data_IF_735663247312
#
_entry.id   IF_735663247312
#
_cell.length_a   1.000
_cell.length_b   1.000
_cell.length_c   1.000
_cell.angle_alpha   90.00
_cell.angle_beta   90.00
_cell.angle_gamma   90.00
#
_symmetry.space_group_name_H-M   'P 1'
#
loop_
_entity.id
_entity.type
_entity.pdbx_description
1 polymer ?
#
# COMPACT_ATOMS: atom_id res chain seq x y z
N UNK A 1 2.84 12.67 8.99
CA UNK A 1 1.88 12.25 8.91
C UNK A 1 1.42 11.49 10.20
N UNK A 2 0.41 11.10 10.35
CA UNK A 2 -0.30 10.17 11.71
C UNK A 2 0.20 8.90 11.90
N UNK A 3 0.75 8.71 13.24
CA UNK A 3 1.36 7.47 13.21
C UNK A 3 0.54 6.65 13.33
N UNK A 4 0.53 5.35 12.24
CA UNK A 4 -0.57 4.40 12.73
C UNK A 4 0.16 3.45 13.34
N UNK A 5 -0.59 2.88 14.05
CA UNK A 5 0.17 1.88 15.12
C UNK A 5 0.42 0.70 14.22
N UNK A 6 1.17 -0.56 14.95
CA UNK A 6 1.61 -1.39 14.16
C UNK A 6 0.31 -2.43 14.12
N UNK A 7 -0.52 -2.65 14.73
CA UNK A 7 -1.82 -3.50 14.49
C UNK A 7 -2.58 -3.35 13.53
N UNK A 8 -3.01 -1.48 13.01
CA UNK A 8 -3.26 -1.23 12.26
C UNK A 8 -2.46 -1.58 10.76
N UNK A 9 -1.05 -0.80 11.11
CA UNK A 9 -0.01 -1.13 9.61
C UNK A 9 -0.41 -3.10 9.22
N UNK A 10 -0.15 -3.84 10.19
CA UNK A 10 -0.38 -5.34 10.17
C UNK A 10 -1.69 -5.69 9.34
N UNK A 11 -3.00 -4.90 9.91
CA UNK A 11 -4.17 -5.11 9.36
C UNK A 11 -4.45 -4.73 7.98
N UNK A 12 -3.76 -3.49 7.46
CA UNK A 12 -3.83 -3.45 6.24
C UNK A 12 -2.90 -4.58 5.36
N UNK A 13 -1.48 -4.88 5.99
CA UNK A 13 -1.11 -5.63 4.90
C UNK A 13 -2.07 -7.23 4.76
N UNK A 14 -2.34 -7.58 6.16
CA UNK A 14 -3.13 -9.00 6.01
C UNK A 14 -4.31 -8.61 4.91
N UNK A 15 -5.29 -7.43 4.93
CA UNK A 15 -6.17 -7.28 4.04
C UNK A 15 -5.13 -7.32 2.45
N UNK A 16 -4.46 -6.89 2.24
CA UNK A 16 -3.97 -7.18 0.65
C UNK A 16 -3.42 -8.51 0.30
N UNK A 17 -2.95 -9.08 1.24
CA UNK A 17 -2.96 -10.40 1.34
C UNK A 17 -4.22 -11.61 1.07
N UNK A 18 -5.38 -11.01 2.18
CA UNK A 18 -6.89 -11.39 1.70
C UNK A 18 -7.05 -11.52 0.38
N UNK A 19 -6.61 -10.45 -0.19
CA UNK A 19 -7.17 -10.25 -1.98
C UNK A 19 -8.18 -9.05 -1.87
N UNK A 20 -8.31 -8.40 -0.52
CA UNK A 20 -9.22 -7.46 0.12
C UNK A 20 -8.44 -6.10 -0.28
N UNK A 21 -7.64 -5.70 -1.25
CA UNK A 21 -6.83 -4.62 -1.42
C UNK A 21 -7.49 -3.36 -1.48
N UNK A 22 -8.48 -3.23 -2.55
CA UNK A 22 -9.94 -2.03 -2.10
C UNK A 22 -10.10 -1.55 -0.99
N UNK A 23 -10.69 -2.41 0.24
CA UNK A 23 -10.68 -1.94 1.36
C UNK A 23 -9.72 -1.30 2.13
N UNK A 24 -8.65 -2.39 1.73
CA UNK A 24 -7.25 -1.56 2.44
C UNK A 24 -6.52 -0.20 2.01
N UNK A 25 -6.96 0.37 0.81
CA UNK A 25 -6.66 1.46 0.57
C UNK A 25 -8.09 2.34 0.90
N UNK A 26 -9.18 1.89 1.23
CA UNK A 26 -10.42 2.52 1.81
C UNK A 26 -9.84 2.95 3.52
N UNK A 27 -9.67 1.77 3.73
CA UNK A 27 -9.39 2.04 5.32
C UNK A 27 -8.33 3.52 5.34
N UNK A 28 -6.80 2.91 4.70
CA UNK A 28 -5.98 3.62 4.70
C UNK A 28 -6.54 5.01 4.20
N UNK A 29 -7.09 5.49 3.36
CA UNK A 29 -7.56 6.96 2.78
C UNK A 29 -8.47 7.71 4.04
N UNK A 30 -9.35 6.75 4.53
CA UNK A 30 -9.88 7.50 5.85
C UNK A 30 -9.02 7.68 7.24
N UNK A 31 -8.05 6.92 7.16
CA UNK A 31 -6.94 7.41 8.64
C UNK A 31 -6.38 8.45 7.72
N UNK A 32 -5.68 8.68 6.67
CA UNK A 32 -5.07 10.14 6.10
C UNK A 32 -5.93 10.92 5.70
N UNK A 33 -7.23 11.04 5.76
CA UNK A 33 -8.54 11.57 5.10
C UNK A 33 -8.21 12.54 3.91
N UNK A 34 -7.88 11.35 2.65
CA UNK A 34 -7.43 11.79 1.51
C UNK A 34 -8.68 10.80 0.70
N UNK A 35 -8.85 11.59 -0.99
CA UNK A 35 -9.92 10.68 -1.61
C UNK A 35 -9.12 8.94 -1.64
N UNK A 36 -9.90 7.61 -2.30
CA UNK A 36 -9.49 6.75 -2.14
C UNK A 36 -8.96 6.76 -3.82
N UNK A 37 -8.05 6.13 -4.06
CA UNK A 37 -7.50 5.95 -5.32
C UNK A 37 -8.19 4.62 -5.95
N UNK A 38 -8.42 4.76 -6.78
CA UNK A 38 -9.01 3.30 -7.59
C UNK A 38 -7.92 2.62 -8.13
N UNK A 39 -7.43 1.04 -7.71
CA UNK A 39 -6.52 0.20 -8.54
C UNK A 39 -6.76 -0.95 -9.16
N UNK A 40 -6.31 -1.08 -10.43
CA UNK A 40 -7.13 -1.92 -11.41
C UNK A 40 -5.96 -3.22 -11.81
N UNK A 41 -6.13 -3.87 -12.51
CA UNK A 41 -4.82 -4.80 -13.22
C UNK A 41 -5.22 -3.91 -15.25
N UNK A 42 -3.95 -3.82 -15.18
CA UNK A 42 -3.75 -3.28 -16.97
C UNK A 42 -2.49 -2.67 -16.96
N UNK A 43 -2.73 -2.22 -18.33
CA UNK A 43 -1.63 -1.42 -19.02
C UNK A 43 -2.25 0.27 -19.25
N UNK A 44 -1.03 1.04 -18.56
CA UNK A 44 -0.92 1.78 -19.11
C UNK A 44 -1.06 2.22 -20.87
N UNK A 45 -2.24 2.83 -21.80
CA UNK A 45 -1.72 2.80 -23.28
C UNK A 45 -1.09 4.22 -22.98
N UNK A 46 0.15 4.02 -24.42
CA UNK A 46 1.27 4.49 -24.35
C UNK A 46 2.65 4.79 -23.78
N UNK A 47 2.52 4.08 -22.21
CA UNK A 47 3.62 3.30 -21.53
C UNK A 47 4.12 2.03 -21.92
N UNK A 48 4.99 0.83 -22.27
CA UNK A 48 5.52 -0.23 -21.97
C UNK A 48 5.99 -0.25 -20.88
N UNK A 49 5.82 -0.08 -19.80
CA UNK A 49 6.95 0.34 -18.40
C UNK A 49 6.94 -1.05 -18.13
N UNK A 50 8.77 -1.50 -18.01
CA UNK A 50 8.67 -2.74 -17.02
C UNK A 50 8.38 -3.12 -15.57
N UNK A 51 7.92 -1.82 -15.34
CA UNK A 51 7.40 -1.55 -13.86
C UNK A 51 6.32 -2.59 -13.13
N UNK A 52 6.53 -2.86 -12.07
CA UNK A 52 5.46 -3.59 -11.82
C UNK A 52 3.57 -2.88 -11.45
N UNK A 53 3.79 -1.92 -10.73
CA UNK A 53 3.07 -1.08 -10.55
C UNK A 53 3.08 0.79 -10.99
N UNK A 54 2.19 1.44 -11.23
CA UNK A 54 2.16 2.94 -11.03
C UNK A 54 1.09 3.47 -10.81
N UNK A 55 1.13 4.63 -9.91
CA UNK A 55 0.08 5.35 -9.67
C UNK A 55 -0.11 6.93 -10.73
N UNK A 56 -1.18 6.85 -11.51
CA UNK A 56 -1.34 7.94 -12.08
C UNK A 56 -2.33 8.96 -11.36
N UNK A 57 -1.69 10.22 -10.96
CA UNK A 57 -2.23 11.31 -10.39
C UNK A 57 -3.19 11.60 -10.92
N UNK A 58 -3.22 12.27 -11.79
CA UNK A 58 -4.48 12.64 -13.30
C UNK A 58 -5.61 11.66 -13.46
N UNK A 59 -5.88 10.21 -12.69
CA UNK A 59 -6.52 9.25 -12.70
C UNK A 59 -7.12 9.15 -11.78
N UNK A 60 -6.34 9.29 -10.53
CA UNK A 60 -6.21 9.23 -9.02
C UNK A 60 -6.33 7.81 -9.24
N UNK A 61 -5.24 6.80 -9.76
CA UNK A 61 -6.04 5.69 -10.57
C UNK A 61 -4.29 4.59 -10.08
N UNK A 62 -4.13 3.76 -9.19
CA UNK A 62 -2.78 2.71 -9.20
C UNK A 62 -3.06 1.52 -10.63
N UNK A 63 -2.04 1.55 -11.39
CA UNK A 63 -2.08 0.41 -12.24
C UNK A 63 -1.31 -0.48 -11.81
N UNK A 64 -1.70 -1.89 -12.16
CA UNK A 64 -0.91 -3.52 -11.42
C UNK A 64 -0.75 -3.79 -12.71
N UNK A 65 0.35 -4.61 -13.15
CA UNK A 65 1.19 -5.16 -14.39
C UNK A 65 0.39 -6.65 -14.24
N UNK A 66 -0.35 -7.13 -13.51
CA UNK A 66 -0.96 -8.48 -12.73
C UNK A 66 -1.45 -8.44 -11.54
N UNK A 67 -2.17 -9.32 -11.09
CA UNK A 67 -3.05 -9.82 -10.32
C UNK A 67 -1.85 -10.02 -9.03
N UNK A 68 -0.78 -11.06 -9.61
CA UNK A 68 -0.07 -10.67 -8.41
C UNK A 68 0.85 -9.62 -7.62
N UNK A 69 0.64 -8.36 -8.86
CA UNK A 69 1.27 -7.31 -7.79
C UNK A 69 0.13 -6.46 -7.56
N UNK A 70 -1.29 -6.99 -7.76
CA UNK A 70 -2.64 -6.16 -7.17
C UNK A 70 -2.57 -6.63 -5.49
N UNK A 71 -2.12 -8.07 -5.54
CA UNK A 71 -1.91 -8.39 -4.08
C UNK A 71 -0.60 -8.68 -3.28
N UNK A 72 -0.22 -7.55 -3.97
CA UNK A 72 1.75 -7.71 -2.99
C UNK A 72 1.27 -5.99 -2.18
N UNK A 73 1.67 -6.37 -0.98
CA UNK A 73 1.62 -5.17 -0.03
C UNK A 73 2.22 -4.24 -0.22
N UNK A 74 3.45 -4.84 -0.66
CA UNK A 74 4.90 -3.68 -0.78
C UNK A 74 4.61 -2.46 -1.62
N UNK A 75 4.08 -3.18 -2.67
CA UNK A 75 3.92 -2.79 -4.39
C UNK A 75 2.89 -1.65 -4.02
N UNK A 76 1.39 -2.09 -3.57
CA UNK A 76 0.27 -1.41 -3.18
C UNK A 76 0.80 -0.18 -2.62
N UNK A 77 1.36 0.04 -1.48
CA UNK A 77 1.73 0.68 -0.31
C UNK A 77 2.47 1.73 -0.79
N UNK A 78 3.22 0.82 -1.91
CA UNK A 78 4.62 2.32 -2.45
C UNK A 78 3.41 2.97 -3.24
N UNK A 79 2.84 2.73 -4.06
CA UNK A 79 2.04 3.56 -5.24
C UNK A 79 0.89 4.11 -4.09
N UNK A 80 0.49 3.94 -3.04
CA UNK A 80 -0.66 4.84 -2.26
C UNK A 80 0.56 5.55 -1.66
N UNK A 81 1.39 5.57 -1.06
CA UNK A 81 2.21 6.80 -1.16
C UNK A 81 2.57 7.68 -1.88
N UNK A 82 2.84 7.47 -3.03
CA UNK A 82 2.22 8.22 -3.94
C UNK A 82 1.08 9.29 -4.26
N UNK A 83 0.36 8.43 -4.03
CA UNK A 83 -1.03 8.81 -3.81
C UNK A 83 -1.37 10.15 -2.69
N UNK A 84 -0.90 9.68 -1.58
CA UNK A 84 -0.93 10.43 -0.21
C UNK A 84 0.46 11.86 -0.58
N UNK A 85 1.06 11.87 -1.24
CA UNK A 85 2.01 13.10 -1.30
C UNK A 85 1.74 13.94 -2.63
N UNK A 86 0.94 13.37 -3.38
CA UNK A 86 0.35 14.16 -4.38
C UNK A 86 -0.72 14.85 -4.10
N UNK A 87 -1.08 14.68 -3.11
CA UNK A 87 -2.53 15.25 -2.45
C UNK A 87 -1.83 16.04 -1.00
N UNK A 88 -1.14 15.62 -0.51
CA UNK A 88 -0.43 16.33 0.97
C UNK A 88 1.00 17.28 0.80
N UNK A 89 1.09 17.58 -0.58
CA UNK A 89 2.45 18.28 -0.69
C UNK A 89 2.67 18.62 -2.23
N UNK A 90 3.98 19.84 -2.10
CA UNK A 90 4.31 20.52 -3.71
C UNK A 90 5.19 19.67 -4.05
N UNK A 91 5.49 18.25 -3.44
CA UNK A 91 6.42 17.27 -4.41
C UNK A 91 5.75 16.14 -4.62
N UNK A 92 5.68 15.11 -5.47
CA UNK A 92 5.17 13.96 -5.79
C UNK A 92 5.64 13.16 -5.07
N UNK A 93 6.11 13.41 -4.13
CA UNK A 93 7.22 12.28 -2.99
C UNK A 93 8.52 11.39 -3.63
N UNK A 94 9.18 10.98 -3.05
CA UNK A 94 10.61 10.02 -3.57
C UNK A 94 10.21 8.84 -3.71
N UNK A 95 10.81 8.26 -4.17
CA UNK A 95 11.13 6.09 -4.73
C UNK A 95 11.95 5.93 -2.86
N UNK A 96 12.34 6.55 -2.28
CA UNK A 96 13.14 6.28 -1.59
C UNK A 96 12.20 6.77 0.23
N UNK A 97 11.12 7.31 -0.17
CA UNK A 97 10.13 7.78 0.71
C UNK A 97 9.24 6.41 0.73
N UNK A 98 8.57 6.16 -0.35
CA UNK A 98 7.77 4.94 -0.84
C UNK A 98 8.38 3.62 -0.43
N UNK A 99 9.63 3.36 -0.47
CA UNK A 99 9.94 2.33 -0.24
C UNK A 99 9.86 1.93 1.17
N UNK A 100 10.89 3.46 2.00
CA UNK A 100 10.55 3.35 3.50
C UNK A 100 8.72 3.26 3.88
N UNK A 101 7.76 3.70 3.28
CA UNK A 101 6.35 3.77 4.28
C UNK A 101 5.89 1.91 3.66
N UNK A 102 6.40 1.65 2.59
CA UNK A 102 5.91 0.30 2.40
C UNK A 102 6.64 -0.68 3.25
N UNK A 103 7.87 -0.59 3.51
CA UNK A 103 8.77 -1.52 4.80
C UNK A 103 7.70 -0.91 6.12
N UNK A 104 7.59 -0.34 6.33
CA UNK A 104 7.26 0.21 8.17
C UNK A 104 5.84 -1.25 8.01
N UNK A 105 4.86 -1.08 6.80
CA UNK A 105 4.19 -1.72 7.04
C UNK A 105 4.43 -3.18 6.90
N UNK A 106 5.45 -3.89 6.08
CA UNK A 106 5.96 -4.97 5.96
C UNK A 106 6.52 -5.69 7.57
N UNK A 107 6.84 -4.87 7.93
CA UNK A 107 8.32 -4.88 9.20
C UNK A 107 6.70 -4.87 10.47
N UNK A 108 6.25 -4.06 11.02
CA UNK A 108 5.13 -4.36 11.36
C UNK A 108 4.01 -5.91 11.39
N UNK A 109 3.56 -6.08 10.46
CA UNK A 109 2.79 -7.71 9.96
C UNK A 109 3.53 -8.77 10.49
N UNK A 110 4.87 -8.58 10.19
CA UNK A 110 6.29 -9.68 11.03
C UNK A 110 6.32 -9.27 11.82
N UNK A 111 6.29 -8.24 12.60
CA UNK A 111 6.31 -8.50 14.32
C UNK A 111 5.25 -8.68 15.06
N UNK A 112 4.09 -8.31 14.30
CA UNK A 112 2.33 -8.82 14.97
C UNK A 112 2.35 -10.54 14.44
N UNK A 113 2.75 -11.04 13.67
CA UNK A 113 2.55 -12.49 13.29
C UNK A 113 3.99 -13.26 14.16
N UNK A 114 5.11 -12.69 14.06
CA UNK A 114 6.06 -13.63 15.52
C UNK A 114 5.30 -13.37 16.74
N UNK A 115 4.87 -12.10 17.39
CA UNK A 115 4.31 -12.25 18.83
C UNK A 115 3.01 -13.24 18.61
N UNK A 116 2.28 -13.14 17.29
CA UNK A 116 1.08 -14.17 17.90
C UNK A 116 1.78 -15.77 17.74
N UNK A 117 2.44 -16.04 17.15
CA UNK A 117 3.08 -17.17 16.97
C UNK A 117 4.01 -17.55 18.41
N UNK A 118 4.64 -16.87 18.63
CA UNK A 118 4.84 -16.70 20.32
C UNK A 118 3.71 -17.34 21.32
N UNK A 119 2.78 -16.32 21.69
CA UNK A 119 1.38 -16.93 22.08
C UNK A 119 1.03 -18.04 22.18
N UNK A 120 0.57 -18.33 20.85
CA UNK A 120 0.28 -19.52 20.34
C UNK A 120 1.01 -20.82 20.72
N UNK A 121 2.78 -21.06 20.79
CA UNK A 121 3.29 -21.61 21.39
C UNK A 121 3.64 -21.97 22.74
N UNK A 122 3.08 -21.09 23.56
CA UNK A 122 3.22 -20.87 24.77
C UNK A 122 1.92 -21.50 25.36
N UNK A 123 0.85 -22.16 24.99
CA UNK A 123 -0.44 -22.70 25.72
C UNK A 123 -0.36 -24.43 25.22
#
# INVERSE_FOLDING_TARGET
MSDIDDLTKAEIVALILDKKTEQALDWLSKLYKVDVPQIVVGTIKKKRRTVYAVYVVQEKKIYASSSEIFYNPFVVLHEYYHHIRSKLGTHRGSEKHANMYAQQFIDAYIHVMKKLNQACLKN
#
